data_IF_297370855463
#
_entry.id   IF_297370855463
#
_cell.length_a   1.000
_cell.length_b   1.000
_cell.length_c   1.000
_cell.angle_alpha   90.00
_cell.angle_beta   90.00
_cell.angle_gamma   90.00
#
_symmetry.space_group_name_H-M   'P 1'
#
loop_
_entity.id
_entity.type
_entity.pdbx_description
1 polymer ?
#
# COMPACT_ATOMS: atom_id res chain seq x y z
N UNK A 1 -2.38 -65.02 -23.15
CA UNK A 1 -1.73 -63.46 -22.87
C UNK A 1 -1.69 -62.80 -21.54
N UNK A 2 -0.97 -62.45 -21.10
CA UNK A 2 -0.09 -61.71 -19.54
C UNK A 2 -1.19 -60.52 -19.66
N UNK A 3 -2.07 -59.51 -18.81
CA UNK A 3 -2.05 -58.31 -18.33
C UNK A 3 -1.10 -57.36 -18.33
N UNK A 4 -0.50 -56.32 -19.28
CA UNK A 4 0.38 -55.33 -19.51
C UNK A 4 0.04 -54.75 -18.01
N UNK A 5 0.42 -54.95 -16.27
CA UNK A 5 0.47 -54.44 -15.76
C UNK A 5 1.15 -53.04 -15.57
N UNK A 6 0.48 -51.52 -15.85
CA UNK A 6 1.43 -50.72 -16.00
C UNK A 6 1.49 -50.35 -14.53
N UNK A 7 2.43 -48.99 -14.12
CA UNK A 7 2.52 -48.01 -13.21
C UNK A 7 1.65 -46.86 -13.40
N UNK A 8 1.53 -46.33 -12.14
CA UNK A 8 0.74 -45.20 -12.21
C UNK A 8 2.44 -43.94 -12.08
N UNK A 9 2.42 -42.64 -12.87
CA UNK A 9 3.45 -42.12 -12.80
C UNK A 9 3.47 -40.88 -12.70
N UNK A 10 4.12 -39.76 -11.80
CA UNK A 10 4.30 -38.22 -11.58
C UNK A 10 2.94 -37.94 -11.28
N UNK A 11 2.89 -37.95 -9.77
CA UNK A 11 2.25 -36.28 -9.43
C UNK A 11 2.48 -35.44 -9.87
N UNK A 12 1.70 -34.04 -10.60
CA UNK A 12 2.06 -33.48 -10.98
C UNK A 12 1.26 -32.04 -9.99
N UNK A 13 2.35 -31.12 -9.68
CA UNK A 13 1.63 -29.73 -8.82
C UNK A 13 0.30 -28.94 -9.66
N UNK A 14 -0.37 -28.63 -9.04
CA UNK A 14 -1.44 -27.61 -9.78
C UNK A 14 -0.66 -26.39 -9.26
N UNK A 15 -0.95 -25.37 -9.86
CA UNK A 15 -0.41 -24.06 -9.56
C UNK A 15 -1.50 -24.08 -8.51
N UNK A 16 -0.97 -23.62 -7.29
CA UNK A 16 -2.02 -23.06 -5.95
C UNK A 16 -2.33 -21.34 -6.36
N UNK A 17 -3.48 -21.21 -6.85
CA UNK A 17 -4.01 -19.81 -6.44
C UNK A 17 -3.49 -19.24 -5.65
N UNK A 18 -2.73 -18.13 -6.09
CA UNK A 18 -1.63 -17.50 -4.80
C UNK A 18 -3.15 -16.68 -3.40
N UNK A 19 -2.77 -16.32 -2.64
CA UNK A 19 -3.81 -15.85 -1.44
C UNK A 19 -4.53 -14.56 -2.03
N UNK A 20 -5.45 -14.41 -2.29
CA UNK A 20 -6.16 -13.41 -2.38
C UNK A 20 -6.38 -12.34 -0.79
N UNK A 21 -5.16 -12.19 -0.67
CA UNK A 21 -5.60 -10.34 -0.98
C UNK A 21 -5.59 -10.24 -2.51
N UNK A 22 -6.97 -9.50 -2.01
CA UNK A 22 -7.50 -8.93 -3.65
C UNK A 22 -6.40 -8.11 -4.44
N UNK A 23 -6.77 -8.64 -6.09
CA UNK A 23 -5.65 -7.97 -6.60
C UNK A 23 -6.30 -7.44 -8.31
N UNK A 24 -5.61 -6.86 -9.00
CA UNK A 24 -6.39 -6.27 -10.28
C UNK A 24 -5.26 -6.28 -11.36
N UNK A 25 -5.82 -7.12 -12.83
CA UNK A 25 -5.14 -6.88 -13.91
C UNK A 25 -5.41 -8.31 -14.92
N UNK A 26 -5.38 -8.45 -16.31
CA UNK A 26 -5.82 -9.59 -17.19
C UNK A 26 -5.13 -10.01 -18.68
N UNK A 27 -5.41 -11.14 -19.01
CA UNK A 27 -4.81 -12.01 -20.87
C UNK A 27 -5.07 -13.03 -20.93
N UNK A 28 -4.82 -13.69 -21.82
CA UNK A 28 -4.71 -15.32 -22.45
C UNK A 28 -4.67 -15.45 -24.00
N UNK A 29 -4.31 -16.72 -24.50
CA UNK A 29 -4.14 -17.92 -25.50
C UNK A 29 -3.75 -19.56 -25.44
N UNK A 30 -3.33 -20.35 -25.97
CA UNK A 30 -3.50 -20.65 -27.69
C UNK A 30 -3.03 -22.86 -27.48
N UNK A 31 -3.70 -23.61 -29.20
CA UNK A 31 -3.53 -25.42 -29.27
C UNK A 31 -3.65 -25.54 -30.46
N UNK A 32 -3.66 -26.90 -30.84
CA UNK A 32 -2.65 -28.40 -31.40
C UNK A 32 -3.39 -29.04 -32.62
N UNK A 33 -3.11 -30.28 -33.25
CA UNK A 33 -2.39 -31.57 -33.25
C UNK A 33 -2.50 -32.13 -34.82
N UNK A 34 -2.47 -33.40 -35.05
CA UNK A 34 -1.69 -35.33 -35.12
C UNK A 34 -1.50 -35.86 -36.24
N UNK A 35 -1.46 -37.08 -37.06
CA UNK A 35 -0.95 -38.74 -37.19
C UNK A 35 -0.62 -39.55 -38.05
N UNK A 36 -0.76 -40.84 -38.60
CA UNK A 36 -1.01 -42.48 -38.48
C UNK A 36 -0.49 -42.76 -40.11
N UNK A 37 0.00 -43.91 -40.48
CA UNK A 37 0.07 -45.68 -39.83
C UNK A 37 -0.09 -46.73 -41.91
N UNK A 38 0.18 -47.98 -42.60
CA UNK A 38 0.03 -49.34 -41.43
C UNK A 38 0.46 -50.62 -42.43
N UNK A 39 0.80 -52.00 -42.59
CA UNK A 39 1.39 -52.98 -43.78
C UNK A 39 0.36 -54.34 -43.74
N UNK A 40 0.68 -55.82 -44.22
CA UNK A 40 1.83 -56.49 -44.63
C UNK A 40 1.10 -57.77 -45.42
N UNK A 41 1.23 -59.08 -45.78
CA UNK A 41 2.24 -60.46 -45.91
C UNK A 41 2.49 -61.87 -46.95
N UNK A 42 2.52 -63.16 -47.09
CA UNK A 42 3.05 -64.07 -48.04
C UNK A 42 2.20 -65.37 -48.11
N UNK A 43 2.50 -66.74 -48.72
CA UNK A 43 3.77 -67.58 -48.84
C UNK A 43 3.43 -68.69 -50.12
N UNK A 44 4.13 -70.33 -49.73
CA UNK A 44 3.76 -71.58 -50.73
C UNK A 44 4.36 -72.95 -50.33
N UNK A 45 5.22 -74.74 -50.57
CA UNK A 45 4.62 -74.86 -52.06
C UNK A 45 4.57 -76.75 -52.12
N UNK A 46 4.94 -77.87 -53.04
CA UNK A 46 5.57 -79.06 -52.79
C UNK A 46 4.97 -80.67 -53.76
N UNK A 47 5.29 -81.29 -54.16
CA UNK A 47 5.13 -83.20 -54.52
C UNK A 47 6.00 -84.09 -54.86
N UNK A 48 5.63 -85.46 -55.31
CA UNK A 48 6.01 -86.85 -55.26
C UNK A 48 5.12 -87.99 -55.98
N UNK A 49 6.09 -89.60 -56.35
CA UNK A 49 5.95 -90.93 -56.75
C UNK A 49 6.66 -92.08 -57.14
N UNK A 50 6.77 -92.93 -56.65
CA UNK A 50 6.89 -94.72 -58.17
C UNK A 50 6.31 -95.90 -57.61
N UNK A 51 6.35 -97.30 -58.37
CA UNK A 51 6.36 -98.64 -57.98
C UNK A 51 6.81 -99.58 -58.06
N UNK A 52 7.59 -100.43 -57.76
CA UNK A 52 8.24 -102.01 -58.33
C UNK A 52 8.56 -102.79 -57.08
N UNK A 53 8.29 -104.38 -56.52
CA UNK A 53 8.32 -104.54 -55.23
C UNK A 53 8.71 -105.93 -54.93
N UNK A 54 8.37 -107.09 -55.33
CA UNK A 54 8.74 -108.20 -55.14
C UNK A 54 9.40 -109.12 -54.59
N UNK A 55 10.22 -108.92 -56.14
CA UNK A 55 12.03 -110.43 -56.25
C UNK A 55 12.97 -109.35 -55.20
N UNK A 56 12.75 -108.50 -54.62
CA UNK A 56 14.46 -108.07 -53.99
C UNK A 56 13.86 -108.52 -52.31
N UNK A 57 13.30 -109.44 -52.35
CA UNK A 57 12.80 -109.69 -50.96
C UNK A 57 14.49 -110.73 -50.22
N UNK A 58 15.28 -111.53 -50.81
CA UNK A 58 16.66 -112.02 -50.12
C UNK A 58 17.24 -111.17 -49.09
N UNK A 59 17.86 -111.41 -48.39
CA UNK A 59 18.68 -110.99 -47.04
C UNK A 59 17.80 -110.23 -46.19
N UNK A 60 16.40 -110.33 -46.09
CA UNK A 60 15.68 -109.61 -45.31
C UNK A 60 15.27 -110.74 -43.98
N UNK A 61 15.43 -109.97 -42.66
CA UNK A 61 15.66 -110.35 -41.33
C UNK A 61 13.79 -110.46 -41.21
N UNK A 62 12.99 -111.34 -40.13
CA UNK A 62 12.24 -110.97 -40.34
C UNK A 62 12.09 -110.92 -38.22
N UNK A 63 12.24 -109.36 -37.66
CA UNK A 63 11.71 -109.45 -36.64
C UNK A 63 13.06 -109.06 -35.64
N UNK A 64 13.31 -108.28 -34.86
CA UNK A 64 14.45 -107.44 -34.03
C UNK A 64 14.56 -107.57 -32.47
N UNK A 65 15.34 -107.66 -31.97
CA UNK A 65 15.68 -107.46 -30.29
C UNK A 65 15.63 -106.14 -29.38
N UNK A 66 14.27 -106.17 -29.03
CA UNK A 66 14.19 -104.68 -28.01
C UNK A 66 15.24 -104.83 -27.30
N UNK A 67 16.59 -103.47 -27.60
CA UNK A 67 16.98 -102.96 -26.37
C UNK A 67 16.40 -101.66 -25.09
N UNK A 68 16.49 -102.06 -24.21
CA UNK A 68 15.68 -101.10 -23.16
C UNK A 68 16.51 -100.13 -22.70
N UNK A 69 16.34 -98.64 -23.09
CA UNK A 69 17.42 -97.57 -22.75
C UNK A 69 16.65 -96.98 -21.67
N UNK A 70 17.71 -96.77 -19.93
CA UNK A 70 17.02 -95.47 -19.54
C UNK A 70 16.98 -94.30 -19.81
N UNK A 71 15.73 -93.91 -19.85
CA UNK A 71 15.60 -92.26 -19.86
C UNK A 71 15.29 -91.36 -18.52
N UNK A 72 15.55 -91.90 -17.48
CA UNK A 72 14.46 -91.32 -16.08
C UNK A 72 15.41 -89.99 -16.05
N UNK A 73 16.94 -89.71 -16.23
CA UNK A 73 17.20 -88.13 -16.57
C UNK A 73 16.57 -87.13 -17.14
N UNK A 74 16.46 -87.86 -18.56
CA UNK A 74 15.60 -86.93 -19.27
C UNK A 74 13.88 -86.53 -19.21
N UNK A 75 13.25 -87.46 -18.26
CA UNK A 75 12.44 -87.79 -17.68
C UNK A 75 12.06 -86.19 -16.92
N UNK A 76 13.33 -86.46 -15.90
CA UNK A 76 13.49 -85.59 -14.49
C UNK A 76 13.57 -84.31 -15.50
N UNK A 77 14.76 -83.70 -16.30
CA UNK A 77 14.49 -82.91 -16.95
C UNK A 77 13.45 -82.08 -17.41
N UNK A 78 12.86 -82.82 -17.98
CA UNK A 78 11.45 -82.57 -18.43
C UNK A 78 10.48 -82.36 -17.76
N UNK A 79 10.10 -82.60 -16.71
CA UNK A 79 9.42 -82.37 -15.31
C UNK A 79 9.77 -81.47 -14.73
N UNK A 80 10.92 -80.88 -13.81
CA UNK A 80 11.53 -79.68 -13.35
C UNK A 80 11.45 -78.25 -14.81
N UNK A 81 11.38 -78.66 -15.90
CA UNK A 81 11.47 -77.50 -16.86
C UNK A 81 9.50 -77.38 -17.29
N UNK A 82 8.88 -78.34 -16.87
CA UNK A 82 7.13 -78.07 -16.64
C UNK A 82 6.35 -77.26 -15.26
N UNK A 83 7.49 -77.68 -14.07
CA UNK A 83 7.31 -76.72 -13.04
C UNK A 83 7.77 -75.32 -13.00
N UNK A 84 9.11 -74.98 -13.62
CA UNK A 84 9.52 -73.45 -13.94
C UNK A 84 8.68 -73.01 -15.24
N UNK A 85 7.77 -73.68 -16.03
CA UNK A 85 6.90 -73.07 -16.89
C UNK A 85 7.20 -73.12 -18.22
N UNK A 86 8.16 -73.95 -18.17
CA UNK A 86 8.55 -74.36 -19.67
C UNK A 86 7.92 -74.88 -20.50
N UNK A 87 7.58 -74.40 -21.52
CA UNK A 87 6.33 -75.45 -22.55
C UNK A 87 7.01 -77.07 -23.32
N UNK A 88 7.12 -77.75 -22.71
CA UNK A 88 7.96 -79.34 -22.81
C UNK A 88 6.64 -80.22 -23.73
N UNK A 89 6.66 -80.80 -25.08
CA UNK A 89 6.16 -81.51 -25.59
C UNK A 89 6.89 -82.85 -25.95
N UNK A 90 6.44 -83.89 -25.92
CA UNK A 90 6.97 -85.18 -26.13
C UNK A 90 6.95 -85.41 -27.76
N UNK A 91 8.16 -85.70 -28.66
CA UNK A 91 8.13 -85.82 -29.77
C UNK A 91 7.44 -87.62 -29.99
N UNK A 92 7.31 -87.87 -31.30
CA UNK A 92 7.31 -89.37 -31.83
C UNK A 92 9.00 -90.17 -31.27
N UNK A 93 8.80 -91.53 -30.96
CA UNK A 93 9.54 -92.27 -30.72
C UNK A 93 10.74 -92.43 -32.15
N UNK A 94 11.74 -91.73 -31.90
CA UNK A 94 12.86 -92.25 -32.76
C UNK A 94 12.87 -93.52 -32.91
N UNK A 95 12.95 -94.16 -34.04
CA UNK A 95 14.01 -95.65 -34.37
C UNK A 95 14.85 -95.21 -34.88
N UNK A 96 16.00 -95.86 -34.05
CA UNK A 96 17.10 -96.00 -34.63
C UNK A 96 17.97 -96.97 -35.29
N UNK A 97 16.98 -97.93 -35.89
CA UNK A 97 16.94 -99.24 -36.85
C UNK A 97 17.64 -100.04 -35.47
N UNK A 98 17.98 -101.59 -36.75
CA UNK A 98 17.82 -102.72 -35.74
C UNK A 98 19.94 -102.94 -36.22
N UNK A 99 20.67 -103.25 -35.40
CA UNK A 99 22.04 -103.32 -35.59
C UNK A 99 22.25 -104.78 -35.62
N UNK A 100 23.08 -105.23 -36.67
CA UNK A 100 23.19 -106.14 -37.48
C UNK A 100 24.91 -106.83 -35.95
N UNK A 101 25.93 -106.06 -35.70
CA UNK A 101 26.76 -106.91 -34.98
C UNK A 101 26.80 -105.90 -33.18
N UNK A 102 27.34 -106.28 -32.45
CA UNK A 102 27.74 -105.95 -31.36
C UNK A 102 28.62 -104.31 -31.22
N UNK A 103 29.41 -104.33 -31.87
CA UNK A 103 30.07 -103.43 -32.04
C UNK A 103 29.11 -102.01 -32.33
N UNK A 104 28.38 -102.48 -33.00
CA UNK A 104 27.68 -100.98 -33.44
C UNK A 104 26.35 -100.84 -32.14
N UNK A 105 26.12 -101.92 -32.18
CA UNK A 105 24.71 -101.77 -30.82
C UNK A 105 25.38 -100.76 -29.75
N UNK A 106 26.48 -101.42 -29.19
CA UNK A 106 27.11 -100.29 -28.30
C UNK A 106 27.77 -98.75 -28.80
N UNK A 107 28.18 -98.45 -30.31
CA UNK A 107 28.04 -97.08 -30.55
C UNK A 107 26.70 -96.85 -30.78
N UNK A 108 25.89 -97.69 -31.21
CA UNK A 108 24.17 -96.92 -31.11
C UNK A 108 24.20 -96.12 -29.52
N UNK A 109 24.21 -97.05 -29.19
CA UNK A 109 23.84 -96.65 -27.50
C UNK A 109 24.66 -95.64 -26.57
N UNK A 110 25.87 -95.35 -27.28
CA UNK A 110 27.12 -94.37 -27.16
C UNK A 110 26.18 -93.00 -27.65
N UNK A 111 25.49 -93.13 -29.07
CA UNK A 111 25.16 -92.07 -29.64
C UNK A 111 23.71 -91.18 -29.21
N UNK A 112 22.79 -92.62 -28.87
CA UNK A 112 21.22 -92.11 -27.94
C UNK A 112 21.84 -91.29 -26.66
N UNK A 113 22.97 -91.85 -25.62
CA UNK A 113 23.30 -91.39 -24.77
C UNK A 113 23.68 -90.17 -24.62
N UNK A 114 24.87 -89.78 -26.00
CA UNK A 114 24.82 -88.22 -26.26
C UNK A 114 23.28 -87.78 -26.55
N UNK A 115 22.79 -87.90 -27.64
CA UNK A 115 21.52 -87.12 -27.65
C UNK A 115 20.19 -86.82 -26.18
N UNK A 116 20.49 -88.00 -25.33
CA UNK A 116 19.76 -87.71 -24.08
C UNK A 116 20.62 -86.40 -23.04
N UNK A 117 21.78 -86.58 -23.51
CA UNK A 117 22.69 -85.67 -22.41
C UNK A 117 22.47 -84.14 -23.71
N UNK A 118 22.73 -83.91 -24.39
CA UNK A 118 22.22 -82.94 -25.26
C UNK A 118 20.57 -82.56 -24.95
N UNK A 119 19.56 -83.28 -24.77
CA UNK A 119 18.30 -82.97 -24.44
C UNK A 119 17.94 -82.50 -23.24
N UNK A 120 18.80 -83.24 -22.18
CA UNK A 120 18.98 -82.73 -20.62
C UNK A 120 19.33 -81.85 -20.63
N UNK A 121 20.76 -80.94 -21.39
CA UNK A 121 21.14 -79.66 -21.10
C UNK A 121 20.43 -78.50 -21.59
N UNK A 122 19.70 -78.91 -22.76
CA UNK A 122 19.09 -78.12 -23.41
C UNK A 122 17.65 -78.02 -23.00
N UNK A 123 16.68 -78.44 -21.99
CA UNK A 123 15.79 -78.83 -21.19
C UNK A 123 16.69 -77.85 -20.30
N UNK A 124 17.53 -78.02 -19.33
CA UNK A 124 18.11 -77.36 -18.09
C UNK A 124 18.34 -75.89 -18.39
N UNK A 125 18.81 -75.72 -19.64
CA UNK A 125 19.53 -74.30 -20.04
C UNK A 125 18.01 -73.31 -20.59
N UNK A 126 17.23 -74.15 -20.68
CA UNK A 126 15.38 -73.48 -21.06
C UNK A 126 14.86 -73.12 -19.64
N UNK A 127 14.85 -74.42 -18.68
CA UNK A 127 14.74 -74.14 -17.53
C UNK A 127 15.41 -72.55 -16.28
N UNK A 128 16.88 -72.82 -16.45
CA UNK A 128 17.10 -72.00 -16.12
C UNK A 128 16.86 -70.22 -16.37
N UNK A 129 16.68 -70.40 -17.69
CA UNK A 129 16.37 -69.25 -18.45
C UNK A 129 14.72 -68.61 -17.86
N UNK A 130 13.73 -69.49 -17.56
CA UNK A 130 12.65 -69.68 -17.33
C UNK A 130 12.31 -68.96 -15.79
N UNK A 131 13.11 -69.71 -15.23
CA UNK A 131 13.25 -69.20 -13.47
C UNK A 131 13.76 -67.91 -13.34
N UNK A 132 14.91 -67.45 -13.91
CA UNK A 132 15.19 -66.37 -13.71
C UNK A 132 14.18 -65.30 -14.15
N UNK A 133 13.44 -65.45 -15.24
CA UNK A 133 12.12 -64.85 -16.12
C UNK A 133 11.31 -64.60 -15.05
N UNK A 134 11.07 -65.84 -14.64
CA UNK A 134 9.33 -65.97 -13.19
C UNK A 134 10.19 -64.75 -11.73
N UNK A 135 11.89 -65.11 -11.91
CA UNK A 135 11.97 -64.07 -10.52
C UNK A 135 11.93 -62.61 -10.69
N UNK A 136 12.79 -62.23 -12.19
CA UNK A 136 12.72 -60.65 -12.52
C UNK A 136 11.32 -60.33 -12.73
N UNK A 137 10.21 -61.16 -12.76
CA UNK A 137 8.71 -60.81 -13.59
C UNK A 137 8.20 -60.23 -11.95
N UNK A 138 8.52 -61.33 -10.89
CA UNK A 138 8.19 -61.15 -9.68
C UNK A 138 8.72 -59.92 -8.66
N UNK A 139 9.91 -59.39 -9.06
CA UNK A 139 10.28 -58.15 -8.58
C UNK A 139 10.11 -56.83 -9.52
N UNK A 140 9.55 -57.25 -10.80
CA UNK A 140 8.81 -55.54 -11.68
C UNK A 140 7.39 -55.68 -10.83
N UNK A 141 6.55 -56.93 -10.87
CA UNK A 141 5.08 -56.51 -9.99
C UNK A 141 5.58 -56.05 -8.59
N UNK A 142 6.01 -56.55 -7.88
CA UNK A 142 6.35 -55.61 -6.42
C UNK A 142 6.61 -54.18 -6.64
N UNK A 143 7.40 -54.06 -7.92
CA UNK A 143 7.71 -52.41 -7.58
C UNK A 143 7.00 -51.85 -8.09
N UNK A 144 6.07 -51.93 -8.83
CA UNK A 144 4.98 -51.45 -9.97
C UNK A 144 3.74 -51.50 -8.67
N UNK A 145 3.43 -52.65 -8.36
CA UNK A 145 2.35 -52.55 -7.13
C UNK A 145 2.75 -51.54 -5.82
N UNK A 146 4.19 -51.29 -5.24
CA UNK A 146 4.74 -49.98 -4.12
C UNK A 146 4.51 -48.89 -5.00
N UNK A 147 4.54 -48.88 -6.25
CA UNK A 147 4.52 -47.64 -6.71
C UNK A 147 2.82 -47.36 -6.75
N UNK A 148 2.26 -47.94 -7.09
CA UNK A 148 0.86 -47.49 -7.66
C UNK A 148 0.01 -47.79 -6.06
N UNK A 149 0.35 -48.69 -5.35
CA UNK A 149 -0.50 -48.14 -3.72
C UNK A 149 0.05 -46.94 -3.40
N UNK A 150 1.38 -46.28 -3.74
CA UNK A 150 1.89 -45.18 -3.05
C UNK A 150 1.02 -44.25 -3.77
N UNK A 151 0.78 -44.13 -4.46
CA UNK A 151 0.41 -42.99 -5.79
C UNK A 151 -1.43 -43.39 -5.20
N UNK A 152 -1.82 -44.44 -4.95
CA UNK A 152 -3.04 -44.55 -4.80
C UNK A 152 -3.35 -43.41 -3.24
N UNK A 153 -2.31 -43.96 -2.11
CA UNK A 153 -2.63 -43.61 -0.79
C UNK A 153 -2.78 -41.89 -0.99
N UNK A 154 -1.46 -41.36 -1.19
CA UNK A 154 -1.54 -39.99 -1.60
C UNK A 154 -2.59 -38.89 -2.30
N UNK A 155 -3.07 -40.24 -3.61
CA UNK A 155 -4.85 -39.42 -4.48
C UNK A 155 -5.52 -39.11 -3.21
N UNK A 156 -5.73 -40.51 -2.19
CA UNK A 156 -6.70 -40.16 -1.17
C UNK A 156 -6.58 -39.10 -0.39
N UNK A 157 -5.50 -38.86 -0.10
CA UNK A 157 -5.35 -37.61 1.48
C UNK A 157 -5.34 -36.63 0.69
N UNK A 158 -5.05 -36.29 -0.26
CA UNK A 158 -5.34 -34.80 -0.67
C UNK A 158 -6.15 -34.77 -2.15
N UNK A 159 -7.29 -35.57 -2.53
CA UNK A 159 -8.15 -35.37 -3.71
C UNK A 159 -9.32 -34.37 -2.93
N UNK A 160 -9.45 -34.23 -1.65
CA UNK A 160 -10.58 -33.08 -1.19
C UNK A 160 -9.65 -31.52 -1.92
N UNK A 161 -8.32 -31.58 -1.73
CA UNK A 161 -7.40 -30.11 -2.10
C UNK A 161 -7.04 -29.92 -3.06
N UNK A 162 -6.65 -30.91 -4.28
CA UNK A 162 -6.31 -30.52 -5.05
C UNK A 162 -6.72 -31.37 -6.46
N UNK A 163 -6.34 -30.66 -7.79
CA UNK A 163 -6.21 -31.40 -8.65
C UNK A 163 -4.93 -32.35 -9.01
N UNK A 164 -5.20 -33.34 -8.70
CA UNK A 164 -4.07 -34.65 -8.58
C UNK A 164 -4.52 -35.00 -9.97
N UNK A 165 -3.55 -34.89 -10.87
CA UNK A 165 -3.17 -35.73 -12.47
C UNK A 165 -2.17 -36.69 -12.15
N UNK A 166 -3.32 -38.07 -12.28
CA UNK A 166 -2.07 -39.54 -12.34
C UNK A 166 -1.93 -39.72 -13.85
N UNK A 167 -1.10 -40.20 -14.31
CA UNK A 167 -0.84 -40.65 -15.70
C UNK A 167 0.00 -41.88 -15.82
N UNK A 168 -0.33 -42.98 -16.36
CA UNK A 168 -0.26 -44.05 -16.76
C UNK A 168 1.74 -44.49 -17.61
N UNK A 169 2.31 -44.67 -16.63
CA UNK A 169 3.89 -44.57 -17.17
C UNK A 169 4.17 -46.05 -18.11
N UNK A 170 4.47 -45.69 -19.65
CA UNK A 170 4.19 -46.67 -19.98
C UNK A 170 6.12 -47.29 -20.16
N UNK A 171 6.63 -47.11 -19.28
CA UNK A 171 8.38 -47.34 -19.64
C UNK A 171 8.47 -47.93 -18.40
N UNK A 172 7.26 -48.38 -17.64
CA UNK A 172 6.95 -49.93 -16.85
C UNK A 172 6.70 -51.29 -17.71
N UNK A 173 6.26 -50.79 -18.66
CA UNK A 173 5.60 -51.93 -19.62
C UNK A 173 6.79 -52.95 -19.55
N UNK A 174 6.58 -54.26 -20.03
CA UNK A 174 7.27 -55.24 -20.49
C UNK A 174 6.79 -56.55 -21.17
N UNK A 175 7.85 -57.05 -22.17
CA UNK A 175 7.86 -57.88 -22.86
C UNK A 175 7.49 -59.31 -22.37
N UNK A 176 8.15 -59.63 -20.69
CA UNK A 176 7.97 -61.07 -20.32
C UNK A 176 9.53 -61.41 -20.72
N UNK A 177 10.77 -60.66 -21.10
CA UNK A 177 11.81 -60.76 -21.04
C UNK A 177 12.53 -60.40 -19.84
N UNK A 178 13.97 -61.39 -19.42
CA UNK A 178 14.50 -60.62 -18.09
C UNK A 178 14.92 -59.75 -18.34
N UNK A 179 14.96 -59.21 -19.13
CA UNK A 179 15.71 -57.87 -18.98
C UNK A 179 14.73 -56.91 -18.96
N UNK A 180 13.30 -56.61 -19.96
CA UNK A 180 12.45 -55.94 -19.91
C UNK A 180 11.86 -56.02 -18.27
N UNK A 181 11.51 -57.02 -17.65
CA UNK A 181 11.65 -57.40 -16.29
C UNK A 181 12.48 -56.20 -15.43
N UNK A 182 14.00 -56.84 -15.37
CA UNK A 182 14.67 -55.91 -14.75
C UNK A 182 14.70 -53.98 -14.73
N UNK A 183 14.48 -53.74 -15.88
CA UNK A 183 14.55 -52.58 -16.18
C UNK A 183 13.19 -51.95 -15.98
N UNK A 184 11.97 -52.78 -16.28
CA UNK A 184 10.38 -52.58 -15.46
C UNK A 184 10.87 -51.98 -13.91
N UNK A 185 11.03 -53.04 -13.11
CA UNK A 185 11.26 -53.22 -12.10
C UNK A 185 12.48 -51.96 -11.29
N UNK A 186 13.42 -51.71 -11.98
CA UNK A 186 14.24 -50.68 -11.75
C UNK A 186 13.13 -49.11 -12.12
N UNK A 187 13.03 -48.85 -13.28
CA UNK A 187 11.85 -47.82 -13.57
C UNK A 187 10.93 -47.47 -12.25
N UNK A 188 10.45 -48.86 -12.02
CA UNK A 188 9.07 -48.64 -11.01
C UNK A 188 9.85 -47.99 -9.75
N UNK A 189 10.93 -48.36 -9.16
CA UNK A 189 11.68 -47.88 -8.15
C UNK A 189 11.69 -46.05 -8.41
N UNK A 190 12.66 -46.35 -9.33
CA UNK A 190 13.06 -44.62 -9.73
C UNK A 190 11.63 -43.65 -9.86
N UNK A 191 10.39 -43.72 -10.16
CA UNK A 191 9.15 -42.97 -10.45
C UNK A 191 8.36 -43.13 -8.85
N UNK A 192 8.36 -44.13 -7.89
CA UNK A 192 8.30 -44.25 -7.05
C UNK A 192 8.96 -43.16 -6.04
N UNK A 193 10.55 -43.04 -6.33
CA UNK A 193 11.59 -41.74 -5.24
C UNK A 193 10.57 -40.41 -6.02
N UNK A 194 10.84 -40.52 -7.56
CA UNK A 194 10.27 -38.92 -8.12
C UNK A 194 8.88 -38.63 -7.55
N UNK A 195 7.97 -39.35 -7.35
CA UNK A 195 6.65 -39.83 -6.69
C UNK A 195 6.91 -39.29 -5.07
N UNK A 196 8.20 -39.68 -4.43
CA UNK A 196 7.47 -39.63 -3.33
C UNK A 196 8.13 -38.38 -2.83
N UNK A 197 9.46 -37.80 -3.75
CA UNK A 197 10.48 -36.07 -3.91
C UNK A 197 8.95 -34.98 -4.46
N UNK A 198 8.21 -35.18 -5.16
CA UNK A 198 7.12 -34.67 -6.00
C UNK A 198 5.95 -34.25 -4.56
N UNK A 199 5.68 -35.27 -3.64
CA UNK A 199 4.98 -35.14 -3.00
C UNK A 199 5.18 -34.57 -1.60
N UNK A 200 6.60 -34.35 -0.93
CA UNK A 200 7.46 -34.39 -0.22
C UNK A 200 7.41 -32.18 -0.38
N UNK A 201 7.64 -32.08 -1.92
CA UNK A 201 8.02 -30.86 -2.64
C UNK A 201 6.58 -30.23 -2.66
N UNK A 202 5.21 -30.94 -2.86
CA UNK A 202 4.14 -30.53 -2.86
C UNK A 202 3.57 -29.90 -1.14
N UNK A 203 4.15 -31.07 -0.65
CA UNK A 203 3.94 -30.92 1.28
C UNK A 203 3.91 -29.13 2.14
N UNK A 204 6.05 -29.02 1.78
CA UNK A 204 5.95 -28.19 2.32
C UNK A 204 6.22 -26.50 1.42
N UNK A 205 5.45 -26.57 -0.20
CA UNK A 205 5.13 -25.36 -0.36
C UNK A 205 3.68 -25.22 -0.34
N UNK A 206 2.68 -26.36 0.36
CA UNK A 206 1.39 -26.02 0.65
C UNK A 206 1.12 -25.80 2.08
N UNK A 207 2.42 -26.16 3.14
CA UNK A 207 2.94 -25.63 4.65
C UNK A 207 2.66 -23.71 4.05
N UNK A 208 3.92 -23.23 2.83
CA UNK A 208 3.96 -22.06 2.74
C UNK A 208 2.89 -21.42 2.66
N UNK A 209 2.03 -22.03 1.41
CA UNK A 209 0.66 -21.26 1.14
C UNK A 209 -0.79 -21.56 2.30
N UNK A 210 -0.96 -22.45 2.99
CA UNK A 210 -2.14 -22.33 3.75
C UNK A 210 -1.12 -21.50 4.91
N UNK A 211 0.04 -21.16 5.56
CA UNK A 211 0.31 -19.90 6.25
C UNK A 211 0.56 -18.74 5.35
N UNK A 212 0.56 -18.38 4.45
CA UNK A 212 0.53 -17.35 3.84
C UNK A 212 -0.97 -16.99 3.48
N UNK A 213 -1.46 -17.48 3.50
CA UNK A 213 -3.24 -17.11 3.76
C UNK A 213 -3.84 -16.91 5.05
N UNK A 214 -3.28 -17.60 5.82
CA UNK A 214 -3.17 -17.45 7.57
C UNK A 214 -3.17 -15.90 8.06
N UNK A 215 -1.73 -15.81 7.39
CA UNK A 215 -1.22 -14.29 7.43
C UNK A 215 -2.11 -13.20 6.66
N UNK A 216 -2.28 -13.45 5.50
CA UNK A 216 -3.44 -12.49 4.64
C UNK A 216 -4.64 -12.32 5.29
N UNK A 217 -5.52 -13.39 5.87
CA UNK A 217 -6.60 -12.93 6.38
C UNK A 217 -6.98 -12.23 8.22
N UNK A 218 -5.32 -12.52 8.46
CA UNK A 218 -5.42 -11.77 9.65
C UNK A 218 -4.93 -10.62 9.29
N UNK A 219 -4.61 -9.92 8.59
CA UNK A 219 -3.93 -8.54 8.20
C UNK A 219 -5.34 -8.19 7.54
N UNK A 220 -5.89 -8.75 6.60
CA UNK A 220 -7.14 -8.21 6.18
C UNK A 220 -8.35 -8.02 7.19
N UNK A 221 -8.54 -8.92 8.24
CA UNK A 221 -9.37 -8.23 9.52
C UNK A 221 -8.82 -7.17 10.18
N UNK A 222 -7.12 -7.12 9.96
CA UNK A 222 -7.18 -5.96 11.05
C UNK A 222 -7.34 -4.65 10.20
N UNK A 223 -6.98 -4.68 9.07
CA UNK A 223 -7.61 -3.13 8.13
C UNK A 223 -8.48 -3.37 8.11
N UNK A 224 -9.52 -4.35 8.15
CA UNK A 224 -11.26 -3.91 8.22
C UNK A 224 -11.50 -3.05 9.47
N UNK A 225 -10.99 -3.41 10.59
CA UNK A 225 -11.25 -2.82 11.65
C UNK A 225 -10.48 -1.83 12.10
N UNK A 226 -9.33 -1.55 11.30
CA UNK A 226 -8.66 0.06 11.57
C UNK A 226 -9.92 1.33 10.62
N UNK A 227 -9.72 0.73 9.16
CA UNK A 227 -10.69 1.23 8.67
C UNK A 227 -12.14 1.70 9.09
N UNK A 228 -12.86 0.68 9.83
CA UNK A 228 -14.16 1.21 10.73
C UNK A 228 -14.16 2.33 11.37
N UNK A 229 -12.83 2.18 12.79
CA UNK A 229 -11.90 3.09 13.14
C UNK A 229 -12.30 4.37 12.64
N UNK A 230 -11.27 4.49 11.58
CA UNK A 230 -10.95 5.93 10.58
C UNK A 230 -11.95 6.54 10.58
N UNK A 231 -13.54 5.60 9.61
CA UNK A 231 -14.68 6.46 8.94
C UNK A 231 -14.91 7.01 10.56
N UNK A 232 -15.17 6.47 11.49
CA UNK A 232 -15.87 7.11 12.76
C UNK A 232 -14.94 8.39 13.15
N UNK A 233 -13.50 8.58 12.96
CA UNK A 233 -13.12 9.92 13.01
C UNK A 233 -13.05 10.62 11.80
N UNK A 234 -13.84 10.37 10.93
CA UNK A 234 -14.56 11.24 9.73
C UNK A 234 -13.34 11.71 8.54
N UNK A 235 -12.23 9.86 8.86
CA UNK A 235 -11.48 10.07 7.67
C UNK A 235 -11.46 9.19 6.23
N UNK A 236 -11.79 9.63 5.34
CA UNK A 236 -11.76 8.93 3.84
C UNK A 236 -10.81 7.58 4.24
N UNK A 237 -11.57 6.39 3.73
CA UNK A 237 -10.38 5.25 4.00
C UNK A 237 -11.04 4.72 2.53
N UNK A 238 -10.01 4.42 1.98
CA UNK A 238 -9.68 3.74 0.29
C UNK A 238 -9.19 2.24 0.59
N UNK A 239 -9.50 1.51 0.89
CA UNK A 239 -9.10 0.29 0.92
C UNK A 239 -8.90 -0.78 -1.02
N UNK A 240 -7.27 -1.05 -1.02
CA UNK A 240 -7.16 -0.76 -2.18
C UNK A 240 -6.53 -3.03 -2.19
N UNK A 241 -6.26 -3.27 -3.94
CA UNK A 241 -6.40 -4.63 -3.79
C UNK A 241 -5.00 -5.09 -4.60
N UNK A 242 -4.21 -5.18 -3.93
CA UNK A 242 -2.99 -6.27 -4.39
C UNK A 242 -3.20 -7.66 -3.94
N UNK A 243 -2.37 -8.88 -4.54
CA UNK A 243 -2.50 -10.01 -4.41
C UNK A 243 -1.05 -10.20 -4.13
N UNK A 244 -1.29 -11.32 -3.36
CA UNK A 244 0.56 -11.80 -2.60
C UNK A 244 1.10 -13.40 -2.91
N UNK A 245 2.09 -13.53 -2.94
CA UNK A 245 2.40 -14.76 -3.47
C UNK A 245 3.59 -15.27 -1.89
N UNK A 246 3.63 -14.93 -0.95
CA UNK A 246 4.28 -15.33 0.56
C UNK A 246 4.24 -14.41 1.46
N UNK A 247 4.73 -14.96 2.82
CA UNK A 247 4.79 -14.58 4.45
C UNK A 247 5.40 -13.26 4.07
N UNK A 248 6.38 -12.91 3.66
CA UNK A 248 7.36 -11.83 3.29
C UNK A 248 6.28 -10.70 2.23
N UNK A 249 5.80 -10.83 1.93
CA UNK A 249 5.04 -10.42 1.33
C UNK A 249 3.42 -9.45 2.10
N UNK A 250 3.22 -10.60 2.87
CA UNK A 250 1.69 -9.87 4.15
C UNK A 250 2.27 -9.18 4.97
N UNK A 251 3.61 -9.44 5.64
CA UNK A 251 4.32 -8.46 6.31
C UNK A 251 4.55 -7.02 6.30
N UNK A 252 4.93 -7.72 4.61
CA UNK A 252 5.70 -5.65 4.52
C UNK A 252 4.45 -4.85 4.28
N UNK A 253 3.34 -5.56 3.36
CA UNK A 253 1.72 -4.81 3.39
C UNK A 253 1.44 -4.56 5.03
N UNK A 254 1.52 -5.16 6.14
CA UNK A 254 1.00 -5.52 7.52
C UNK A 254 1.80 -4.09 7.97
N UNK A 255 3.03 -3.71 7.79
CA UNK A 255 4.23 -2.67 8.24
C UNK A 255 3.44 -1.02 7.45
N UNK A 256 3.72 -1.89 6.34
CA UNK A 256 3.04 -0.19 5.46
C UNK A 256 1.37 0.13 6.48
N UNK A 257 0.65 -0.66 6.04
CA UNK A 257 -0.91 -0.24 6.75
C UNK A 257 -1.10 0.18 8.23
N UNK A 258 0.11 -0.25 9.31
CA UNK A 258 0.53 0.40 10.65
C UNK A 258 0.61 1.42 10.38
N UNK A 259 1.92 1.88 9.36
CA UNK A 259 2.36 3.17 9.23
C UNK A 259 1.35 4.19 8.65
N UNK A 260 0.92 3.85 7.82
CA UNK A 260 -0.87 4.57 7.42
C UNK A 260 -1.69 4.90 8.71
N UNK A 261 -1.87 4.04 9.29
CA UNK A 261 -3.05 4.00 10.04
C UNK A 261 -2.43 4.99 11.32
N UNK A 262 -1.19 4.73 11.60
CA UNK A 262 -0.57 5.61 12.71
C UNK A 262 -0.60 6.85 12.58
N UNK A 263 -0.32 7.46 10.98
CA UNK A 263 0.06 8.72 10.49
C UNK A 263 -1.75 9.28 10.12
N UNK A 264 -2.47 8.35 9.93
CA UNK A 264 -4.09 8.84 9.77
C UNK A 264 -4.59 9.34 11.04
N UNK A 265 -4.49 8.46 12.74
CA UNK A 265 -4.68 9.09 13.46
C UNK A 265 -4.12 10.26 14.42
N UNK A 266 -2.49 10.27 13.60
CA UNK A 266 -1.83 11.79 14.30
C UNK A 266 -2.55 12.54 13.76
N UNK A 267 -2.92 12.81 12.14
CA UNK A 267 -3.84 13.80 11.67
C UNK A 267 -5.45 14.21 12.39
N UNK A 268 -5.78 13.19 12.53
CA UNK A 268 -6.94 13.58 13.51
C UNK A 268 -6.63 14.07 14.50
N UNK A 269 -6.24 13.91 15.81
CA UNK A 269 -5.93 14.51 16.93
C UNK A 269 -5.05 15.89 16.37
N UNK A 270 -4.41 16.10 15.61
CA UNK A 270 -3.83 17.62 15.23
C UNK A 270 -5.25 18.22 14.95
N UNK A 271 -6.06 18.01 13.79
CA UNK A 271 -7.16 18.57 13.40
C UNK A 271 -7.94 19.30 14.31
N UNK A 272 -8.08 17.78 15.53
CA UNK A 272 -9.16 18.04 16.29
C UNK A 272 -8.52 19.32 17.56
N UNK A 273 -7.32 19.78 17.72
CA UNK A 273 -6.94 20.47 18.73
C UNK A 273 -6.86 21.69 18.16
N UNK A 274 -6.64 21.45 16.31
CA UNK A 274 -6.72 22.88 15.87
C UNK A 274 -8.27 23.42 15.68
N UNK A 275 -8.96 22.63 15.70
CA UNK A 275 -10.88 22.98 15.66
C UNK A 275 -11.22 23.37 17.18
N UNK A 276 -10.29 22.63 17.96
CA UNK A 276 -10.66 23.56 19.70
C UNK A 276 -10.09 24.69 19.78
N UNK A 277 -8.80 24.81 19.19
CA UNK A 277 -8.35 26.42 19.58
C UNK A 277 -8.91 27.36 18.65
N UNK A 278 -9.52 27.31 17.55
CA UNK A 278 -10.25 28.31 16.42
C UNK A 278 -11.24 28.17 17.52
N UNK A 279 -12.51 27.72 18.03
CA UNK A 279 -12.98 27.77 18.86
C UNK A 279 -12.98 28.60 20.24
N UNK A 280 -12.10 28.47 21.00
CA UNK A 280 -11.41 29.34 22.15
C UNK A 280 -11.54 30.39 21.54
N UNK A 281 -10.40 30.64 20.39
CA UNK A 281 -10.34 31.96 19.98
C UNK A 281 -11.49 32.49 19.49
N UNK A 282 -12.85 32.02 18.77
CA UNK A 282 -13.71 32.44 18.34
C UNK A 282 -14.58 33.14 19.45
N UNK A 283 -14.86 32.48 20.53
CA UNK A 283 -15.48 32.48 21.87
C UNK A 283 -14.58 33.38 22.69
N UNK A 284 -12.95 33.94 22.49
CA UNK A 284 -12.53 34.90 23.46
C UNK A 284 -12.48 36.08 22.52
N UNK A 285 -12.77 36.08 21.41
CA UNK A 285 -13.16 37.09 20.63
C UNK A 285 -14.58 37.91 20.08
N UNK A 286 -15.45 36.94 20.95
CA UNK A 286 -17.02 37.32 21.05
C UNK A 286 -17.13 37.90 22.72
N UNK A 287 -16.48 37.15 23.21
CA UNK A 287 -16.42 38.02 24.88
C UNK A 287 -15.98 39.21 24.98
N UNK A 288 -14.54 39.49 24.43
CA UNK A 288 -14.16 40.52 24.11
C UNK A 288 -14.49 41.64 23.53
N UNK A 289 -15.19 42.00 22.24
CA UNK A 289 -15.69 42.30 21.23
C UNK A 289 -17.30 43.01 22.39
N UNK A 290 -18.20 42.31 22.96
CA UNK A 290 -19.63 42.38 23.84
C UNK A 290 -18.86 43.34 25.04
N UNK A 291 -17.83 42.65 25.67
CA UNK A 291 -17.50 44.03 26.88
C UNK A 291 -17.10 45.52 26.04
N UNK A 292 -15.77 45.08 24.84
CA UNK A 292 -15.51 46.65 24.40
C UNK A 292 -16.93 47.33 24.12
N UNK A 293 -17.75 46.68 23.81
CA UNK A 293 -19.03 47.17 23.02
C UNK A 293 -20.40 47.89 24.08
N UNK A 294 -19.91 47.39 25.26
CA UNK A 294 -20.26 47.82 26.84
C UNK A 294 -20.27 48.94 26.76
N UNK A 295 -18.16 48.77 27.20
CA UNK A 295 -17.70 49.90 28.30
C UNK A 295 -17.53 51.28 26.98
N UNK A 296 -18.21 51.25 25.57
CA UNK A 296 -17.89 52.50 24.57
C UNK A 296 -19.52 52.76 24.77
N UNK A 297 -20.38 52.11 24.55
CA UNK A 297 -21.90 52.74 25.25
C UNK A 297 -21.88 53.41 26.85
N UNK A 298 -21.23 52.98 27.78
CA UNK A 298 -21.00 53.38 29.05
C UNK A 298 -20.50 54.59 28.73
N UNK A 299 -19.06 55.45 27.92
CA UNK A 299 -18.05 56.03 28.17
C UNK A 299 -19.28 57.24 27.28
N UNK A 300 -19.89 57.19 26.19
CA UNK A 300 -20.62 57.50 24.88
C UNK A 300 -21.65 58.44 26.24
N UNK A 301 -22.42 57.34 26.75
CA UNK A 301 -23.31 58.21 27.98
C UNK A 301 -22.95 59.47 28.68
N UNK A 302 -21.08 59.31 29.22
CA UNK A 302 -20.60 60.15 30.01
C UNK A 302 -19.75 61.11 29.63
N UNK A 303 -20.24 61.65 27.92
CA UNK A 303 -20.09 62.79 27.23
C UNK A 303 -18.60 62.58 26.90
N UNK A 304 -17.48 61.48 27.06
CA UNK A 304 -16.38 60.92 26.91
C UNK A 304 -16.05 60.50 25.11
N UNK A 305 -15.50 61.19 24.57
CA UNK A 305 -15.20 60.96 22.95
C UNK A 305 -13.98 59.69 22.81
N UNK A 306 -14.26 58.94 21.91
CA UNK A 306 -13.77 58.01 21.67
C UNK A 306 -13.60 57.62 20.47
N UNK A 307 -11.89 57.07 20.36
CA UNK A 307 -11.51 56.49 19.13
C UNK A 307 -11.81 54.93 18.96
N UNK A 308 -11.98 54.46 17.96
CA UNK A 308 -11.74 52.67 17.64
C UNK A 308 -11.67 52.32 16.59
N UNK A 309 -10.75 51.06 17.13
CA UNK A 309 -10.06 50.29 15.58
C UNK A 309 -10.59 49.06 15.96
N UNK A 310 -10.42 48.22 14.67
CA UNK A 310 -10.93 46.51 14.77
C UNK A 310 -9.18 45.83 14.33
N UNK A 311 -9.32 45.12 15.01
CA UNK A 311 -7.86 43.83 14.48
C UNK A 311 -8.41 42.56 14.31
N UNK A 312 -8.40 42.01 13.84
CA UNK A 312 -8.19 40.33 13.51
C UNK A 312 -6.84 40.03 14.63
N UNK A 313 -7.82 38.84 15.21
CA UNK A 313 -6.58 38.30 16.10
C UNK A 313 -6.77 36.59 15.71
N UNK A 314 -5.19 36.06 16.09
CA UNK A 314 -5.16 34.63 15.87
C UNK A 314 -5.00 33.89 16.79
N UNK A 315 -5.18 34.33 17.86
CA UNK A 315 -5.53 32.96 19.04
C UNK A 315 -6.19 33.77 20.04
N UNK A 316 -6.73 32.49 21.25
CA UNK A 316 -7.89 33.46 21.85
C UNK A 316 -6.91 33.95 23.00
N UNK A 317 -5.72 34.33 23.23
CA UNK A 317 -4.85 35.26 24.18
C UNK A 317 -4.09 35.98 23.44
N UNK A 318 -4.10 36.46 22.28
CA UNK A 318 -4.18 37.86 22.14
C UNK A 318 -5.73 38.48 22.20
N UNK A 319 -6.71 37.74 22.10
CA UNK A 319 -8.32 38.36 22.04
C UNK A 319 -7.77 38.51 24.03
N UNK A 320 -7.74 38.13 24.88
CA UNK A 320 -7.72 37.85 25.99
C UNK A 320 -6.55 39.23 26.76
N UNK A 321 -5.36 39.75 25.75
CA UNK A 321 -4.58 40.59 26.01
C UNK A 321 -5.18 42.23 25.44
N UNK A 322 -5.82 42.18 24.41
CA UNK A 322 -6.66 43.28 23.72
C UNK A 322 -7.66 43.87 25.01
N UNK A 323 -8.23 42.20 25.38
CA UNK A 323 -9.64 42.58 26.48
C UNK A 323 -8.74 43.20 27.44
N UNK A 324 -7.81 43.15 28.09
CA UNK A 324 -6.93 43.66 29.39
C UNK A 324 -6.78 45.09 29.09
N UNK A 325 -5.95 45.22 27.41
CA UNK A 325 -5.60 46.76 27.16
C UNK A 325 -7.07 48.05 27.13
N UNK A 326 -8.34 47.08 26.31
CA UNK A 326 -9.86 48.05 26.55
C UNK A 326 -10.01 48.57 28.14
N UNK A 327 -9.70 46.85 29.05
CA UNK A 327 -9.90 47.71 30.32
C UNK A 327 -9.22 48.45 30.80
N UNK A 328 -7.72 48.61 30.77
CA UNK A 328 -7.19 49.77 30.94
C UNK A 328 -6.98 50.99 30.72
N UNK A 329 -8.11 50.99 29.33
CA UNK A 329 -8.30 52.31 28.42
C UNK A 329 -9.15 52.44 28.90
N UNK A 330 -10.36 52.41 29.47
CA UNK A 330 -11.80 52.33 30.11
C UNK A 330 -11.57 52.57 31.09
N UNK A 331 -10.92 52.26 31.95
CA UNK A 331 -11.00 52.57 33.82
C UNK A 331 -10.15 53.99 33.45
N UNK A 332 -9.17 54.77 32.76
CA UNK A 332 -8.48 55.56 32.57
C UNK A 332 -9.70 56.69 32.18
N UNK A 333 -10.04 56.55 31.29
CA UNK A 333 -11.38 57.27 30.69
C UNK A 333 -12.60 57.47 32.13
N UNK A 334 -12.47 56.94 32.92
CA UNK A 334 -13.26 56.89 33.65
C UNK A 334 -12.84 57.43 34.40
N UNK A 335 -11.66 57.66 35.03
CA UNK A 335 -11.10 58.43 36.20
C UNK A 335 -10.87 60.06 35.61
N UNK A 336 -10.39 59.82 34.09
CA UNK A 336 -10.63 61.08 33.83
C UNK A 336 -11.97 61.98 33.70
N UNK A 337 -12.69 61.28 33.47
CA UNK A 337 -14.45 61.67 33.56
C UNK A 337 -14.79 62.51 34.82
N UNK A 338 -14.70 61.49 35.59
CA UNK A 338 -14.74 61.87 36.96
C UNK A 338 -13.70 63.26 37.93
N UNK A 339 -12.51 63.11 37.53
CA UNK A 339 -11.51 64.30 37.81
C UNK A 339 -12.07 65.41 37.32
N UNK A 340 -12.71 65.42 35.96
CA UNK A 340 -13.23 66.95 35.08
C UNK A 340 -14.40 67.26 35.69
N UNK A 341 -15.41 66.44 36.14
CA UNK A 341 -16.54 66.53 36.83
C UNK A 341 -16.16 67.66 38.33
N UNK A 342 -15.56 66.60 38.96
CA UNK A 342 -14.81 67.45 40.20
C UNK A 342 -14.34 68.51 40.07
N UNK A 343 -14.08 68.86 38.87
CA UNK A 343 -13.30 70.56 38.91
C UNK A 343 -14.24 71.47 37.88
N UNK A 344 -14.81 70.39 37.55
CA UNK A 344 -16.42 71.75 36.90
C UNK A 344 -17.71 72.11 38.33
N UNK A 345 -17.94 70.81 38.82
CA UNK A 345 -17.97 71.05 40.00
C UNK A 345 -17.74 72.24 41.30
N UNK A 346 -16.13 71.88 41.28
CA UNK A 346 -16.00 72.73 42.55
C UNK A 346 -15.80 74.13 41.89
N UNK A 347 -15.71 74.56 40.31
CA UNK A 347 -15.70 76.21 39.67
C UNK A 347 -17.63 76.32 39.90
N UNK A 348 -18.37 75.46 39.86
CA UNK A 348 -19.79 75.82 39.36
C UNK A 348 -19.67 76.60 41.00
N UNK A 349 -19.36 76.02 42.31
CA UNK A 349 -19.75 75.90 43.31
C UNK A 349 -19.24 77.73 43.62
N UNK A 350 -18.04 78.08 43.16
CA UNK A 350 -17.59 79.58 43.07
C UNK A 350 -17.86 80.37 42.03
N UNK A 351 -18.70 80.34 41.45
CA UNK A 351 -19.63 81.56 40.54
C UNK A 351 -19.60 82.91 41.32
N UNK A 352 -20.14 82.73 42.63
CA UNK A 352 -20.74 83.76 43.13
C UNK A 352 -18.66 84.41 44.13
N UNK A 353 -18.16 83.98 43.92
CA UNK A 353 -16.61 83.89 44.61
C UNK A 353 -16.11 85.20 43.45
N UNK A 354 -15.39 86.19 44.09
CA UNK A 354 -14.57 87.21 43.90
C UNK A 354 -13.37 86.60 43.28
N UNK A 355 -13.34 87.21 41.63
CA UNK A 355 -11.87 86.56 40.53
C UNK A 355 -12.58 85.59 39.82
N UNK A 356 -13.69 84.94 40.24
CA UNK A 356 -14.41 83.49 39.35
C UNK A 356 -15.49 83.99 38.28
N UNK A 357 -15.39 83.17 37.19
CA UNK A 357 -16.56 83.39 36.12
C UNK A 357 -18.35 83.36 37.10
N UNK A 358 -18.69 84.12 36.74
CA UNK A 358 -20.37 83.93 36.81
C UNK A 358 -21.35 82.30 36.55
N UNK A 359 -20.51 82.22 35.53
CA UNK A 359 -20.67 80.53 34.85
C UNK A 359 -19.48 80.15 34.65
N UNK A 360 -19.87 79.08 34.34
CA UNK A 360 -18.68 77.81 34.25
C UNK A 360 -18.33 77.49 32.83
N UNK A 361 -17.46 78.14 32.37
CA UNK A 361 -17.01 78.00 30.73
C UNK A 361 -15.48 77.52 30.58
N UNK A 362 -15.43 76.84 29.25
CA UNK A 362 -14.32 76.51 29.18
C UNK A 362 -13.86 77.39 27.75
N UNK A 363 -12.39 77.12 28.13
CA UNK A 363 -11.57 78.31 27.26
C UNK A 363 -11.01 77.29 25.85
N UNK A 364 -11.89 77.59 24.63
CA UNK A 364 -11.56 76.91 23.86
C UNK A 364 -10.76 77.76 23.13
N UNK A 365 -10.46 78.84 23.04
CA UNK A 365 -9.94 79.70 22.38
C UNK A 365 -8.00 80.53 23.14
N UNK A 366 -7.15 79.91 22.92
CA UNK A 366 -5.85 80.42 23.15
C UNK A 366 -5.28 81.42 21.95
N UNK A 367 -5.59 82.59 22.51
CA UNK A 367 -4.98 83.65 21.70
C UNK A 367 -4.24 84.54 22.65
N UNK A 368 -3.67 84.01 23.78
CA UNK A 368 -2.90 84.70 24.26
C UNK A 368 -1.26 84.84 24.29
N UNK A 369 -0.56 84.01 23.43
CA UNK A 369 0.47 84.24 23.12
C UNK A 369 0.98 85.06 22.42
N UNK A 370 1.65 86.22 22.70
CA UNK A 370 2.30 87.40 21.90
C UNK A 370 3.11 86.86 20.83
N UNK A 371 2.41 87.34 19.47
CA UNK A 371 2.71 87.16 18.52
C UNK A 371 3.40 88.48 17.56
N UNK A 372 5.04 88.93 18.20
CA UNK A 372 5.54 89.63 17.62
C UNK A 372 6.46 89.69 16.09
N UNK A 373 6.06 88.48 15.69
CA UNK A 373 6.91 88.03 14.47
C UNK A 373 5.38 87.43 13.41
N UNK A 374 4.04 88.41 13.65
CA UNK A 374 3.03 88.52 13.03
C UNK A 374 3.48 89.25 11.81
N UNK A 375 2.57 89.00 9.89
CA UNK A 375 2.82 90.14 9.35
C UNK A 375 1.73 90.75 9.42
N UNK A 376 1.84 91.60 9.27
CA UNK A 376 0.66 92.69 9.68
C UNK A 376 0.16 93.64 8.19
N UNK A 377 -0.65 93.48 7.46
CA UNK A 377 -1.08 94.35 6.19
C UNK A 377 -2.75 95.19 6.56
N UNK A 378 -2.93 96.51 6.10
CA UNK A 378 -3.96 96.87 6.36
C UNK A 378 -4.79 97.29 4.70
N UNK A 379 -5.82 97.35 5.03
CA UNK A 379 -6.51 98.34 3.50
C UNK A 379 -6.85 99.32 3.66
N UNK A 380 -6.17 100.16 4.39
CA UNK A 380 -6.85 101.46 4.27
C UNK A 380 -4.76 102.19 3.46
N UNK A 381 -5.88 103.19 2.16
CA UNK A 381 -4.65 103.44 1.49
C UNK A 381 -3.81 104.71 2.37
N UNK A 382 -2.34 104.39 2.07
CA UNK A 382 -1.92 105.10 2.86
C UNK A 382 -0.93 104.79 3.98
N UNK A 383 -1.50 103.34 4.59
CA UNK A 383 -1.14 102.68 5.65
C UNK A 383 0.47 102.76 5.63
N UNK A 384 1.23 102.97 6.63
CA UNK A 384 2.65 102.49 6.90
C UNK A 384 2.98 102.04 8.31
N UNK A 385 3.28 100.48 7.80
CA UNK A 385 4.26 99.73 9.22
C UNK A 385 5.81 100.54 9.39
N UNK A 386 5.78 100.81 10.97
CA UNK A 386 7.15 101.19 11.28
C UNK A 386 7.13 100.58 12.24
N UNK A 387 8.85 100.55 13.03
CA UNK A 387 9.18 99.93 14.13
C UNK A 387 9.89 101.00 14.97
N UNK A 388 9.50 102.17 14.79
CA UNK A 388 10.46 103.04 15.61
C UNK A 388 9.16 103.08 16.60
N UNK A 389 9.45 103.77 17.94
CA UNK A 389 9.09 103.40 19.08
C UNK A 389 8.09 104.94 19.42
N UNK A 390 8.31 106.17 18.66
CA UNK A 390 7.65 107.49 18.59
C UNK A 390 6.89 107.50 17.43
N UNK A 391 5.66 107.42 17.41
CA UNK A 391 4.54 107.75 16.22
C UNK A 391 4.21 109.50 16.17
N UNK A 392 4.65 110.46 16.78
CA UNK A 392 4.04 111.59 16.67
C UNK A 392 3.99 112.69 15.25
N UNK A 393 3.21 113.53 15.78
CA UNK A 393 3.14 114.32 14.04
C UNK A 393 4.16 114.96 14.23
N UNK A 394 4.67 115.75 12.82
CA UNK A 394 5.38 116.57 12.52
C UNK A 394 5.58 117.79 13.07
N UNK A 395 4.10 118.10 13.89
CA UNK A 395 3.39 119.62 14.26
C UNK A 395 2.68 119.87 15.82
N UNK A 396 3.36 118.49 16.23
CA UNK A 396 3.56 119.11 17.98
C UNK A 396 2.45 118.76 19.01
N UNK A 397 1.39 118.35 19.12
CA UNK A 397 0.30 118.22 19.65
C UNK A 397 -0.73 117.18 19.57
N UNK A 398 -0.12 115.99 20.53
CA UNK A 398 -0.27 115.02 21.06
C UNK A 398 0.42 114.11 21.99
N UNK A 399 -0.35 113.15 22.92
CA UNK A 399 0.26 112.40 24.18
C UNK A 399 0.20 111.14 23.52
N UNK A 400 1.10 110.65 24.46
CA UNK A 400 1.25 109.05 24.75
C UNK A 400 1.38 108.12 22.88
N UNK A 401 2.59 109.22 22.94
CA UNK A 401 3.05 107.73 21.57
C UNK A 401 4.84 107.20 22.11
N UNK A 402 4.19 106.25 23.02
CA UNK A 402 5.52 104.97 23.27
C UNK A 402 5.35 104.18 22.93
N UNK A 403 5.58 103.59 21.75
CA UNK A 403 5.21 101.68 21.99
C UNK A 403 6.14 100.88 22.96
N UNK A 404 5.29 100.60 23.89
CA UNK A 404 6.00 99.63 25.35
C UNK A 404 6.46 98.27 24.57
N UNK A 405 5.38 97.57 24.03
CA UNK A 405 5.61 95.88 23.82
C UNK A 405 5.75 95.67 22.60
N UNK A 406 5.66 96.42 21.28
CA UNK A 406 5.21 95.80 19.94
C UNK A 406 6.36 96.03 19.00
N UNK A 407 6.94 94.91 18.42
CA UNK A 407 7.73 95.05 17.40
C UNK A 407 7.98 95.96 16.00
N UNK A 408 6.01 95.87 15.84
CA UNK A 408 6.17 96.78 14.55
C UNK A 408 3.98 97.38 15.09
N UNK A 409 3.99 98.85 14.22
CA UNK A 409 3.24 99.03 14.47
C UNK A 409 2.83 99.86 13.11
N UNK A 410 0.91 99.91 12.85
CA UNK A 410 0.44 100.74 11.85
C UNK A 410 0.50 102.00 11.89
N UNK A 411 1.04 103.22 11.55
CA UNK A 411 0.66 104.35 11.28
C UNK A 411 -0.27 104.79 9.71
N UNK A 412 -1.32 105.89 10.21
CA UNK A 412 -2.32 105.86 9.22
C UNK A 412 -2.23 107.48 9.21
N UNK A 413 -2.83 108.07 8.69
CA UNK A 413 -2.91 109.61 8.49
C UNK A 413 -4.89 109.76 7.73
N UNK A 414 -5.03 111.12 8.54
CA UNK A 414 -6.59 111.69 8.48
C UNK A 414 -7.09 110.97 8.98
N UNK A 415 -7.37 109.94 10.00
CA UNK A 415 -8.13 109.31 10.58
C UNK A 415 -9.37 110.40 11.40
N UNK A 416 -10.86 109.97 11.13
CA UNK A 416 -12.06 110.83 11.69
C UNK A 416 -12.92 109.62 11.97
N UNK A 417 -13.52 110.45 12.19
CA UNK A 417 -15.41 110.06 12.39
C UNK A 417 -16.11 109.27 11.24
N UNK A 418 -15.97 108.11 10.96
CA UNK A 418 -16.73 107.13 10.16
C UNK A 418 -15.64 106.47 9.02
N UNK A 419 -14.01 107.22 9.33
CA UNK A 419 -13.03 106.34 9.09
C UNK A 419 -12.92 105.09 9.83
N UNK A 420 -12.45 103.83 8.44
CA UNK A 420 -12.74 102.50 8.28
C UNK A 420 -11.43 101.78 7.76
N UNK A 421 -10.95 100.45 8.72
CA UNK A 421 -9.49 99.59 7.91
C UNK A 421 -10.26 98.58 8.16
N UNK A 422 -9.35 97.34 7.78
CA UNK A 422 -9.72 95.87 7.81
C UNK A 422 -7.61 95.76 7.86
N UNK A 423 -7.70 95.18 9.05
CA UNK A 423 -6.31 95.05 9.62
C UNK A 423 -6.23 93.13 9.25
N UNK A 424 -5.08 92.32 8.77
CA UNK A 424 -4.65 91.68 8.70
C UNK A 424 -3.76 90.77 9.01
N UNK A 425 -3.67 89.82 10.00
CA UNK A 425 -2.64 89.24 10.68
C UNK A 425 -2.27 87.79 10.28
N UNK A 426 -1.08 88.06 9.58
CA UNK A 426 -0.77 86.27 9.17
C UNK A 426 0.73 85.79 9.60
N UNK A 427 1.10 84.80 9.05
CA UNK A 427 1.97 83.73 10.30
C UNK A 427 2.27 84.32 11.78
N UNK A 428 0.84 83.58 12.30
CA UNK A 428 0.68 83.38 13.77
C UNK A 428 1.09 82.11 13.79
N UNK A 429 1.61 81.89 15.26
CA UNK A 429 1.78 81.47 15.70
C UNK A 429 1.68 80.46 16.98
N UNK A 430 1.49 79.14 17.81
CA UNK A 430 0.99 79.39 18.89
C UNK A 430 -0.32 79.52 19.67
N UNK A 431 -1.19 80.04 18.35
CA UNK A 431 -2.80 80.27 18.83
C UNK A 431 -3.39 79.52 17.58
N UNK A 432 -4.31 79.20 18.74
CA UNK A 432 -4.80 77.72 18.72
C UNK A 432 -6.54 77.84 19.05
N UNK A 433 -7.43 77.26 18.30
CA UNK A 433 -9.21 76.86 18.93
C UNK A 433 -9.58 75.50 18.91
N UNK A 434 -9.73 74.93 19.66
CA UNK A 434 -9.91 73.76 20.19
C UNK A 434 -11.65 73.50 19.84
N UNK A 435 -11.98 72.25 18.88
CA UNK A 435 -12.97 72.05 18.64
C UNK A 435 -13.56 71.12 19.43
N UNK A 436 -15.33 71.73 18.91
CA UNK A 436 -16.01 70.71 20.29
C UNK A 436 -15.79 68.85 20.42
N UNK A 437 -14.90 68.48 19.02
CA UNK A 437 -14.19 66.87 19.00
C UNK A 437 -12.59 66.87 20.06
N UNK A 438 -12.43 68.15 20.37
CA UNK A 438 -10.97 68.19 21.22
C UNK A 438 -10.12 68.65 20.68
N UNK A 439 -10.27 68.04 19.12
CA UNK A 439 -8.51 68.45 18.34
C UNK A 439 -8.21 70.08 18.79
N UNK A 440 -7.14 70.55 18.27
CA UNK A 440 -6.61 71.93 18.51
C UNK A 440 -6.58 72.00 16.25
N UNK A 441 -6.85 73.30 16.36
CA UNK A 441 -6.11 73.94 15.15
C UNK A 441 -6.09 75.02 15.01
N UNK A 442 -4.24 75.26 14.43
CA UNK A 442 -3.77 76.77 14.41
C UNK A 442 -4.92 77.98 13.78
N UNK A 443 -4.43 79.01 14.60
CA UNK A 443 -5.00 80.16 13.60
C UNK A 443 -4.21 80.82 13.18
N UNK A 444 -3.98 80.41 11.98
CA UNK A 444 -3.37 81.31 10.99
C UNK A 444 -3.88 82.32 10.14
N UNK A 445 -4.61 82.86 10.35
CA UNK A 445 -4.92 84.54 9.97
C UNK A 445 -6.23 85.11 11.40
N UNK A 446 -5.96 86.05 11.74
CA UNK A 446 -6.69 86.92 12.46
C UNK A 446 -7.35 88.35 11.75
N UNK A 447 -8.09 88.29 10.73
CA UNK A 447 -8.63 89.75 10.13
C UNK A 447 -9.42 90.30 10.94
N UNK A 448 -9.20 91.83 11.51
CA UNK A 448 -9.59 92.65 12.51
C UNK A 448 -10.49 93.97 11.43
N UNK A 449 -11.83 94.66 11.64
CA UNK A 449 -12.41 95.70 11.03
C UNK A 449 -12.45 96.23 12.36
N UNK A 450 -12.27 97.82 11.65
CA UNK A 450 -12.00 98.86 12.68
C UNK A 450 -12.89 100.15 12.12
#
# INVERSE_FOLDING_TARGET
MTEKTQGHGYFRKKKWAKGLVSGIAVAGFVAFSAGSAFADETVQPESKNDNNIYATQAGKATGSQSVAIDNGAVTKAAEKAKEAGVNVSETQIVDKGTDTTAPKLEQSKSEIKQDQDKQVKELEEATTKQVENNTAFKEAQKAIQANNQFVADEKAKHEGETTVTVTNDSSTATDGTVSKNKEAATKAKEVLSENKKAVADYLVEKGNYDTTVKQANTLNKAVDSASEQLKKEKVDVKVVTRTVSSVAEVEALKKANDQAIATAKRKVVLNKALLDAYSESQTASQEVNQDADRKSAELKKTGVLLNSKTQEVSSADEAKQIGKQNQAAYDQAKQAQAEWQKKYDELRAKTSTEGYTKEVVLQALSVATANPEATVESSASGAQVTTKDYIASSNGTSGYTRVLDSTKVLKYKDVGTGWKTEVDYTNLKGLTVSTADGKKHDISRIHRKF
#
